data_IF_714071142068
#
_entry.id   IF_714071142068
#
_cell.length_a   1.000
_cell.length_b   1.000
_cell.length_c   1.000
_cell.angle_alpha   90.00
_cell.angle_beta   90.00
_cell.angle_gamma   90.00
#
_symmetry.space_group_name_H-M   'P 1'
#
loop_
_entity.id
_entity.type
_entity.pdbx_description
1 polymer ?
#
# COMPACT_ATOMS: atom_id res chain seq x y z
N UNK A 1 15.09 -4.80 -2.43
CA UNK A 1 14.69 -4.45 -3.01
C UNK A 1 13.65 -3.31 -1.78
N UNK A 2 12.01 -4.13 -1.69
CA UNK A 2 11.37 -3.21 -0.78
C UNK A 2 11.91 -2.88 0.58
N UNK A 3 12.69 -3.79 1.21
CA UNK A 3 13.19 -3.87 2.79
C UNK A 3 14.13 -3.11 2.72
N UNK A 4 14.93 -2.74 1.69
CA UNK A 4 16.14 -1.51 1.42
C UNK A 4 15.48 -0.45 1.46
N UNK A 5 14.31 -0.03 0.59
CA UNK A 5 13.93 1.28 0.48
C UNK A 5 13.32 1.90 1.73
N UNK A 6 12.40 0.81 2.79
CA UNK A 6 12.01 0.80 4.17
C UNK A 6 13.35 1.11 4.77
N UNK A 7 14.26 0.45 4.52
CA UNK A 7 15.60 0.74 5.45
C UNK A 7 16.06 2.14 5.38
N UNK A 8 15.97 2.55 4.10
CA UNK A 8 16.39 4.33 3.88
C UNK A 8 15.36 4.94 4.23
N UNK A 9 14.04 4.58 3.70
CA UNK A 9 13.12 5.99 4.44
C UNK A 9 13.00 5.61 6.33
N UNK A 10 13.58 4.90 7.04
CA UNK A 10 13.39 5.10 8.19
C UNK A 10 15.20 5.79 8.88
N UNK A 11 16.00 5.62 8.00
CA UNK A 11 17.15 6.53 8.01
C UNK A 11 17.09 7.70 8.26
N UNK A 12 15.95 8.08 6.51
CA UNK A 12 15.87 9.56 6.67
C UNK A 12 15.14 9.93 7.50
N UNK A 13 14.12 9.52 7.79
CA UNK A 13 13.08 10.16 9.30
C UNK A 13 13.76 9.98 10.66
N UNK A 14 14.91 8.82 10.85
CA UNK A 14 15.95 9.34 12.21
C UNK A 14 16.66 10.55 11.92
N UNK A 15 17.18 10.62 10.52
CA UNK A 15 18.10 11.47 10.55
C UNK A 15 17.27 13.12 10.47
N UNK A 16 15.68 13.14 9.82
CA UNK A 16 14.63 14.49 9.83
C UNK A 16 14.70 15.04 11.36
N UNK A 17 14.42 13.87 12.43
CA UNK A 17 14.34 13.89 13.42
C UNK A 17 15.68 13.95 14.49
N UNK A 18 16.53 14.32 14.31
CA UNK A 18 17.95 14.44 14.91
C UNK A 18 18.25 15.38 14.11
N UNK A 19 18.68 15.98 12.95
CA UNK A 19 19.54 16.71 12.74
C UNK A 19 19.02 17.71 11.59
N UNK A 20 17.76 17.42 10.93
CA UNK A 20 17.07 17.55 10.04
C UNK A 20 17.41 17.33 8.59
N UNK A 21 16.53 17.46 7.37
CA UNK A 21 16.91 17.05 6.07
C UNK A 21 17.51 18.17 5.57
N UNK A 22 17.87 17.95 4.45
CA UNK A 22 18.65 19.14 3.56
C UNK A 22 17.56 18.38 2.45
N UNK A 23 17.35 19.62 1.13
CA UNK A 23 16.28 19.57 0.25
C UNK A 23 16.52 18.33 -0.36
N UNK A 24 17.61 17.90 -0.85
CA UNK A 24 17.65 16.68 -1.66
C UNK A 24 17.19 15.30 -0.85
N UNK A 25 17.76 15.69 0.44
CA UNK A 25 17.44 14.10 1.24
C UNK A 25 15.56 14.48 1.60
N UNK A 26 15.20 15.24 1.34
CA UNK A 26 13.62 15.55 1.59
C UNK A 26 12.80 15.25 0.10
N UNK A 27 13.66 15.68 -1.30
CA UNK A 27 13.05 15.00 -2.53
C UNK A 27 13.40 13.46 -2.40
N UNK A 28 14.56 12.81 -2.11
CA UNK A 28 14.86 11.45 -2.05
C UNK A 28 13.91 10.34 -0.84
N UNK A 29 13.37 11.00 0.06
CA UNK A 29 12.55 10.81 0.46
C UNK A 29 11.07 10.39 0.66
N UNK A 30 10.42 11.97 -0.37
CA UNK A 30 9.19 11.82 -0.92
C UNK A 30 9.01 10.78 -2.04
N UNK A 31 10.11 10.74 -3.20
CA UNK A 31 9.91 9.73 -3.82
C UNK A 31 9.41 8.22 -3.39
N UNK A 32 10.81 7.76 -2.45
CA UNK A 32 11.10 6.37 -2.09
C UNK A 32 9.73 6.60 -0.82
N UNK A 33 9.19 7.58 -0.61
CA UNK A 33 8.02 7.42 0.32
C UNK A 33 6.67 7.14 -0.99
N UNK A 34 6.41 7.60 -2.00
CA UNK A 34 5.49 7.71 -3.04
C UNK A 34 5.49 6.18 -3.77
N UNK A 35 6.54 5.55 -4.36
CA UNK A 35 6.69 4.52 -4.41
C UNK A 35 6.59 3.15 -3.46
N UNK A 36 6.78 3.18 -2.43
CA UNK A 36 6.40 1.97 -1.28
C UNK A 36 5.01 2.43 -1.08
N UNK A 37 4.38 3.47 -0.95
CA UNK A 37 2.98 3.90 -1.06
C UNK A 37 2.06 3.20 -2.32
N UNK A 38 3.00 3.17 -3.32
CA UNK A 38 1.90 2.35 -4.54
C UNK A 38 2.15 1.23 -4.03
N UNK A 39 3.36 0.11 -4.04
CA UNK A 39 3.42 -0.96 -4.04
C UNK A 39 2.57 -1.24 -2.95
N UNK A 40 2.40 -1.05 -1.77
CA UNK A 40 1.75 -1.20 -0.12
C UNK A 40 0.23 -1.28 -1.21
N UNK A 41 -0.36 -0.31 -1.51
CA UNK A 41 -1.73 0.31 -2.01
C UNK A 41 -1.79 -0.89 -2.48
N UNK A 42 -1.28 -1.84 -3.65
CA UNK A 42 -1.62 -2.39 -4.79
C UNK A 42 -1.36 -4.38 -3.65
N UNK A 43 -0.53 -4.09 -2.91
CA UNK A 43 -0.68 -5.32 -2.07
C UNK A 43 -1.72 -5.42 -1.39
N UNK A 44 -2.20 -4.33 -0.63
CA UNK A 44 -3.53 -4.12 0.36
C UNK A 44 -4.81 -4.26 -0.52
N UNK A 45 -4.63 -3.90 -1.90
CA UNK A 45 -6.36 -3.97 -2.43
C UNK A 45 -5.96 -5.63 -3.05
N UNK A 46 -5.05 -6.56 -2.98
CA UNK A 46 -5.00 -7.90 -3.53
C UNK A 46 -5.23 -8.53 -2.58
N UNK A 47 -5.31 -8.11 -1.21
CA UNK A 47 -5.54 -8.40 -0.16
C UNK A 47 -6.89 -8.79 0.23
N UNK A 48 -7.30 -7.30 -0.14
CA UNK A 48 -8.85 -7.08 0.15
C UNK A 48 -9.62 -7.47 -1.00
N UNK A 49 -9.53 -7.81 -2.30
CA UNK A 49 -10.28 -8.57 -2.72
C UNK A 49 -10.11 -10.05 -2.80
N UNK A 50 -9.02 -10.62 -2.47
CA UNK A 50 -9.12 -12.11 -2.01
C UNK A 50 -9.93 -12.67 -0.90
N UNK A 51 -10.59 -11.56 0.30
CA UNK A 51 -11.26 -11.90 1.22
C UNK A 51 -12.62 -11.43 1.08
N UNK A 52 -13.58 -12.83 1.79
CA UNK A 52 -14.98 -12.65 1.44
C UNK A 52 -15.31 -12.03 2.66
N UNK A 53 -16.34 -11.13 2.86
CA UNK A 53 -16.92 -10.96 4.43
C UNK A 53 -18.52 -11.59 4.64
N UNK A 54 -18.39 -12.70 5.73
CA UNK A 54 -19.82 -13.37 6.11
C UNK A 54 -20.34 -12.66 7.34
N UNK A 55 -21.82 -12.57 7.39
CA UNK A 55 -22.48 -12.57 8.54
C UNK A 55 -22.46 -13.90 9.39
N UNK A 56 -22.95 -13.60 10.23
CA UNK A 56 -23.35 -14.77 11.64
C UNK A 56 -23.53 -15.73 10.73
N UNK A 57 -25.01 -15.62 9.79
CA UNK A 57 -25.58 -16.12 9.46
C UNK A 57 -25.36 -17.25 8.06
N UNK A 58 -24.08 -16.85 7.49
CA UNK A 58 -23.20 -17.02 6.28
C UNK A 58 -23.75 -16.13 4.93
N UNK A 59 -23.78 -15.46 5.53
CA UNK A 59 -24.33 -14.39 4.10
C UNK A 59 -23.28 -13.66 3.57
N UNK A 60 -23.24 -13.35 2.37
CA UNK A 60 -21.67 -12.89 2.14
C UNK A 60 -22.28 -11.49 1.73
N UNK A 61 -21.52 -10.73 3.07
CA UNK A 61 -22.27 -9.29 3.22
C UNK A 61 -20.71 -8.66 2.32
N UNK A 62 -20.21 -9.19 1.91
CA UNK A 62 -18.72 -8.00 1.42
C UNK A 62 -19.44 -6.99 0.40
N UNK A 63 -19.02 -5.67 0.96
CA UNK A 63 -18.90 -4.26 0.18
C UNK A 63 -19.32 -4.47 -1.18
N UNK A 64 -20.27 -3.90 -1.69
CA UNK A 64 -20.52 -4.20 -3.34
C UNK A 64 -19.21 -3.03 -3.86
N UNK A 65 -18.85 -1.81 -3.25
CA UNK A 65 -17.18 -1.37 -4.05
C UNK A 65 -16.28 -2.05 -3.89
N UNK A 66 -16.21 -3.33 -3.20
CA UNK A 66 -14.95 -4.35 -3.24
C UNK A 66 -15.48 -5.41 -3.98
N UNK A 67 -16.95 -5.99 -4.08
CA UNK A 67 -17.21 -7.04 -5.34
C UNK A 67 -17.26 -6.45 -7.25
N UNK A 68 -17.45 -4.88 -6.85
CA UNK A 68 -16.98 -4.41 -7.95
C UNK A 68 -15.50 -4.67 -8.46
N UNK A 69 -14.90 -3.60 -7.20
CA UNK A 69 -13.20 -3.74 -7.74
C UNK A 69 -12.55 -5.22 -8.12
N UNK A 70 -13.00 -6.25 -7.73
CA UNK A 70 -12.68 -7.74 -7.77
C UNK A 70 -13.51 -8.06 -9.60
N UNK A 71 -14.30 -7.48 -9.27
CA UNK A 71 -14.70 -8.01 -10.74
C UNK A 71 -13.94 -6.99 -11.92
N UNK A 72 -13.51 -6.01 -12.40
CA UNK A 72 -12.94 -5.25 -12.89
C UNK A 72 -11.67 -5.68 -12.72
N UNK A 73 -11.04 -6.11 -11.62
CA UNK A 73 -9.51 -6.54 -11.45
C UNK A 73 -9.98 -7.96 -12.23
N UNK A 74 -10.97 -8.93 -12.58
CA UNK A 74 -10.54 -10.27 -13.12
C UNK A 74 -10.85 -9.60 -14.69
N UNK A 75 -11.51 -8.89 -15.05
CA UNK A 75 -11.72 -8.69 -16.57
C UNK A 75 -10.32 -8.36 -16.98
N UNK A 76 -9.25 -7.02 -16.15
CA UNK A 76 -8.16 -6.94 -16.87
C UNK A 76 -7.33 -7.69 -17.17
N UNK A 77 -7.85 -9.04 -16.05
CA UNK A 77 -6.27 -10.30 -16.63
C UNK A 77 -6.82 -11.24 -17.51
N UNK A 78 -7.58 -11.56 -17.93
CA UNK A 78 -8.15 -12.34 -19.07
C UNK A 78 -7.76 -11.62 -20.64
#
# INVERSE_FOLDING_TARGET
>A
MIQDKLNRINELAKKAKTTGLTEEEKIEQAELRKEYLADFRSRMMDQLTSIKVVDEEGKDVTPAKLKLAKAMKKRTLN
#
